data_IF_314059962551
#
_entry.id   IF_314059962551
#
_cell.length_a   1.000
_cell.length_b   1.000
_cell.length_c   1.000
_cell.angle_alpha   90.00
_cell.angle_beta   90.00
_cell.angle_gamma   90.00
#
_symmetry.space_group_name_H-M   'P 1'
#
loop_
_entity.id
_entity.type
_entity.pdbx_description
1 polymer ?
#
# COMPACT_ATOMS: atom_id res chain seq x y z
N UNK A 1 -3.15 -0.84 30.07
CA UNK A 1 -3.58 -2.03 29.07
C UNK A 1 -5.10 -1.59 28.50
N UNK A 2 -4.97 -1.69 26.89
CA UNK A 2 -5.94 -1.40 25.95
C UNK A 2 -6.54 -2.22 25.19
N UNK A 3 -7.67 -2.22 24.85
CA UNK A 3 -8.65 -2.76 23.64
C UNK A 3 -7.92 -2.35 22.06
N UNK A 4 -7.18 -3.07 21.80
CA UNK A 4 -7.76 -2.68 20.28
C UNK A 4 -8.08 -3.42 19.23
N UNK A 5 -8.92 -2.78 18.10
CA UNK A 5 -9.91 -3.09 16.94
C UNK A 5 -9.20 -3.07 15.94
N UNK A 6 -9.18 -4.15 14.71
CA UNK A 6 -8.51 -3.75 14.05
C UNK A 6 -9.63 -4.06 12.50
N UNK A 7 -9.46 -3.33 12.11
CA UNK A 7 -10.69 -3.44 10.92
C UNK A 7 -9.70 -4.03 9.58
N UNK A 8 -10.17 -5.44 9.33
CA UNK A 8 -9.44 -5.80 7.63
C UNK A 8 -9.74 -5.64 6.96
N UNK A 9 -8.77 -5.55 5.85
CA UNK A 9 -9.36 -5.47 4.67
C UNK A 9 -8.97 -6.69 3.44
N UNK A 10 -9.97 -6.85 2.90
CA UNK A 10 -9.21 -8.36 1.69
C UNK A 10 -9.87 -7.78 0.30
N UNK A 11 -9.48 -8.57 -0.53
CA UNK A 11 -9.77 -8.29 -1.97
C UNK A 11 -9.47 -10.07 -2.19
N UNK A 12 -10.44 -10.61 -3.38
CA UNK A 12 -10.43 -11.68 -3.73
C UNK A 12 -9.81 -12.84 -3.31
N UNK A 13 -10.41 -12.40 -2.06
CA UNK A 13 -10.66 -13.72 -0.81
C UNK A 13 -9.21 -13.88 0.21
N UNK A 14 -8.63 -12.89 -0.21
CA UNK A 14 -6.67 -12.42 0.26
C UNK A 14 -7.08 -11.77 1.25
N UNK A 15 -6.21 -11.33 2.30
CA UNK A 15 -6.20 -10.18 3.43
C UNK A 15 -4.62 -9.57 2.67
N UNK A 16 -5.30 -8.14 2.58
CA UNK A 16 -4.28 -7.25 2.31
C UNK A 16 -2.82 -7.62 3.23
N UNK A 17 -1.96 -7.46 2.94
CA UNK A 17 -1.15 -7.16 3.63
C UNK A 17 -0.81 -5.74 5.21
N UNK A 18 -1.47 -4.82 4.76
CA UNK A 18 -1.91 -3.76 5.85
C UNK A 18 -2.59 -4.57 7.20
N UNK A 19 -3.52 -5.09 6.34
CA UNK A 19 -4.73 -5.91 7.75
C UNK A 19 -3.77 -6.56 8.36
N UNK A 20 -2.38 -7.18 8.20
CA UNK A 20 -1.52 -8.15 9.42
C UNK A 20 0.02 -7.14 9.51
N UNK A 21 -0.16 -6.22 8.82
CA UNK A 21 1.00 -5.20 9.48
C UNK A 21 0.18 -4.48 10.42
N UNK A 22 -1.52 -3.96 10.39
CA UNK A 22 -1.95 -3.50 11.35
C UNK A 22 -2.43 -4.58 12.44
N UNK A 23 -2.52 -5.87 12.90
CA UNK A 23 -2.37 -6.60 13.71
C UNK A 23 -1.40 -6.84 14.33
N UNK A 24 0.09 -7.45 13.96
CA UNK A 24 0.85 -7.23 14.29
C UNK A 24 1.22 -6.13 15.52
N UNK A 25 0.95 -5.13 14.61
CA UNK A 25 1.21 -3.58 15.90
C UNK A 25 -0.19 -3.58 16.89
N UNK A 26 -1.07 -4.01 16.27
CA UNK A 26 -2.57 -4.24 17.62
C UNK A 26 -1.78 -4.90 18.75
N UNK A 27 -1.24 -5.89 18.10
CA UNK A 27 -0.85 -6.84 19.50
C UNK A 27 0.04 -6.08 20.62
N UNK A 28 0.61 -5.48 19.76
CA UNK A 28 1.98 -4.66 20.56
C UNK A 28 1.28 -3.58 21.50
N UNK A 29 0.26 -3.37 21.22
CA UNK A 29 -0.30 -1.88 21.74
C UNK A 29 -1.34 -2.34 22.78
N UNK A 30 -1.79 -3.66 22.26
CA UNK A 30 -2.93 -3.92 23.50
C UNK A 30 -2.34 -4.48 24.80
N UNK A 31 -1.05 -5.03 25.34
CA UNK A 31 0.16 -4.72 26.09
C UNK A 31 -0.92 -5.50 27.24
N UNK A 32 -1.36 -6.50 27.25
CA UNK A 32 -2.32 -7.18 28.32
C UNK A 32 -3.92 -6.94 28.18
N UNK A 33 -4.17 -5.91 27.40
CA UNK A 33 -5.26 -6.34 26.85
C UNK A 33 -5.88 -7.38 25.84
N UNK A 34 -7.17 -6.45 24.40
CA UNK A 34 -7.62 -7.66 23.81
C UNK A 34 -7.21 -6.89 22.43
N UNK A 35 -6.76 -7.51 21.79
CA UNK A 35 -6.28 -7.23 20.05
C UNK A 35 -7.52 -8.59 19.47
N UNK A 36 -8.32 -7.56 18.49
CA UNK A 36 -9.46 -7.88 17.82
C UNK A 36 -9.38 -7.80 16.38
N UNK A 37 -9.40 -8.65 15.65
CA UNK A 37 -9.77 -8.44 14.37
C UNK A 37 -11.19 -8.53 13.76
N UNK A 38 -12.11 -7.26 12.85
CA UNK A 38 -13.28 -7.40 12.46
C UNK A 38 -12.66 -7.93 10.85
N UNK A 39 -13.76 -8.79 10.73
CA UNK A 39 -13.46 -9.66 9.16
C UNK A 39 -15.09 -9.09 8.49
N UNK A 40 -15.01 -9.18 7.38
CA UNK A 40 -16.56 -9.20 6.05
C UNK A 40 -16.36 -10.56 5.40
N UNK A 41 -17.24 -10.74 5.14
CA UNK A 41 -17.81 -11.38 4.28
C UNK A 41 -17.42 -13.16 4.21
N UNK A 42 -17.12 -13.71 3.92
CA UNK A 42 -16.62 -15.06 3.77
C UNK A 42 -15.45 -15.44 4.18
N UNK A 43 -14.27 -14.27 4.70
CA UNK A 43 -13.30 -14.30 5.04
C UNK A 43 -12.92 -15.10 6.49
N UNK A 44 -14.33 -15.79 6.95
CA UNK A 44 -14.23 -16.06 8.12
C UNK A 44 -13.16 -17.64 8.16
N UNK A 45 -13.46 -18.68 6.70
CA UNK A 45 -12.48 -19.88 6.70
C UNK A 45 -11.37 -19.60 6.39
N UNK A 46 -10.33 -18.10 6.06
CA UNK A 46 -9.49 -17.57 6.66
C UNK A 46 -8.63 -17.29 8.13
N UNK A 47 -9.70 -16.69 8.98
CA UNK A 47 -9.57 -16.21 10.17
C UNK A 47 -8.09 -17.06 10.72
N UNK A 48 -7.60 -18.03 10.54
CA UNK A 48 -6.55 -18.73 11.35
C UNK A 48 -5.08 -18.24 10.47
N UNK A 49 -5.53 -17.15 9.29
CA UNK A 49 -4.33 -16.22 8.73
C UNK A 49 -3.69 -15.16 10.02
N UNK A 50 -5.01 -14.73 10.62
CA UNK A 50 -4.88 -14.13 11.96
C UNK A 50 -4.49 -14.02 13.41
N UNK A 51 -3.11 -15.10 12.94
CA UNK A 51 -2.83 -15.53 14.33
C UNK A 51 -2.23 -14.49 15.36
N UNK A 52 -2.22 -12.76 15.39
CA UNK A 52 -1.97 -12.12 16.68
C UNK A 52 -3.33 -11.73 17.06
N UNK A 53 -4.45 -12.02 16.58
CA UNK A 53 -5.50 -11.92 17.06
C UNK A 53 -5.82 -12.43 18.61
N UNK A 54 -6.38 -12.27 19.22
CA UNK A 54 -7.13 -12.62 20.31
C UNK A 54 -8.86 -13.42 19.64
N UNK A 55 -9.35 -12.62 19.49
CA UNK A 55 -10.68 -12.55 18.70
C UNK A 55 -10.57 -12.52 17.52
N UNK A 56 -11.67 -13.31 16.59
CA UNK A 56 -12.09 -12.28 15.12
C UNK A 56 -13.44 -12.16 15.43
N UNK A 57 -14.08 -11.31 14.75
CA UNK A 57 -15.26 -10.76 14.51
C UNK A 57 -15.51 -10.93 13.59
N UNK A 58 -16.74 -11.64 13.06
CA UNK A 58 -17.01 -11.96 11.87
C UNK A 58 -18.57 -11.65 11.65
N UNK A 59 -18.12 -10.17 10.22
CA UNK A 59 -19.79 -9.84 9.97
C UNK A 59 -20.01 -10.59 9.19
N UNK A 60 -20.72 -11.15 8.73
CA UNK A 60 -21.36 -12.11 7.20
C UNK A 60 -21.89 -10.85 6.25
N UNK A 61 -21.92 -11.45 4.72
CA UNK A 61 -22.65 -10.55 4.41
C UNK A 61 -21.96 -10.55 2.71
N UNK A 62 -21.60 -10.01 1.79
CA UNK A 62 -21.24 -9.59 0.64
C UNK A 62 -19.26 -10.02 0.78
N UNK A 63 -18.84 -10.24 -0.28
CA UNK A 63 -17.33 -10.31 -0.22
C UNK A 63 -16.73 -8.97 -1.05
N UNK A 64 -17.53 -8.43 -1.72
CA UNK A 64 -17.06 -7.51 -2.39
C UNK A 64 -17.45 -5.84 -1.43
N UNK A 65 -16.40 -4.99 -1.36
CA UNK A 65 -16.52 -4.03 -0.65
C UNK A 65 -17.35 -3.12 -0.84
N UNK A 66 -18.21 -2.96 0.21
CA UNK A 66 -19.58 -1.72 0.43
C UNK A 66 -19.05 -0.55 1.07
N UNK A 67 -18.77 0.67 0.90
CA UNK A 67 -18.19 1.63 1.87
C UNK A 67 -19.03 1.79 2.67
N UNK A 68 -20.90 2.26 2.35
CA UNK A 68 -21.76 2.37 3.21
C UNK A 68 -21.88 1.40 4.13
N UNK A 69 -22.39 0.28 3.53
CA UNK A 69 -22.50 -1.38 4.40
C UNK A 69 -21.35 -1.69 5.54
N UNK A 70 -19.78 -1.26 4.91
CA UNK A 70 -18.73 -1.73 5.77
C UNK A 70 -18.59 -1.12 6.74
N UNK A 71 -18.71 0.19 6.73
CA UNK A 71 -18.55 1.31 7.39
C UNK A 71 -19.87 1.34 9.03
N UNK A 72 -20.86 0.99 8.16
CA UNK A 72 -22.20 1.21 8.90
C UNK A 72 -21.95 -0.25 9.74
N UNK A 73 -21.49 -1.22 9.08
CA UNK A 73 -21.26 -2.94 10.43
C UNK A 73 -19.96 -2.75 10.92
N UNK A 74 -19.33 -1.69 10.45
CA UNK A 74 -18.09 -1.58 11.42
C UNK A 74 -18.35 -1.12 12.59
N UNK A 75 -19.29 0.44 12.85
CA UNK A 75 -19.39 0.96 13.76
C UNK A 75 -20.60 0.32 14.60
N UNK A 76 -21.38 -0.40 14.27
CA UNK A 76 -22.28 -1.45 15.48
C UNK A 76 -21.10 -2.06 15.98
N UNK A 77 -20.11 -2.97 15.15
CA UNK A 77 -19.50 -3.58 16.25
C UNK A 77 -18.59 -2.71 16.73
N UNK A 78 -17.83 -1.64 16.62
CA UNK A 78 -17.07 -0.82 17.40
C UNK A 78 -17.89 -0.35 18.74
N UNK A 79 -18.69 -0.05 18.48
CA UNK A 79 -20.12 0.46 19.55
C UNK A 79 -20.06 -0.65 20.91
N UNK A 80 -20.17 -1.61 20.48
CA UNK A 80 -20.40 -3.15 21.21
C UNK A 80 -18.97 -3.45 22.08
N UNK A 81 -18.08 -3.05 21.41
CA UNK A 81 -16.48 -3.93 21.91
C UNK A 81 -16.23 -2.64 22.70
N UNK A 82 -16.43 -1.04 21.98
CA UNK A 82 -15.86 -0.28 22.67
C UNK A 82 -14.08 -0.42 23.04
N UNK A 83 -13.46 -0.34 22.05
CA UNK A 83 -12.11 -0.40 21.94
C UNK A 83 -12.02 0.86 22.55
N UNK A 84 -10.33 0.76 23.12
CA UNK A 84 -9.78 2.09 23.04
C UNK A 84 -8.94 2.61 21.69
N UNK A 85 -8.76 2.15 21.01
CA UNK A 85 -8.05 2.34 19.64
C UNK A 85 -8.46 1.26 18.08
N UNK A 86 -8.73 1.73 17.55
CA UNK A 86 -9.18 1.42 15.95
C UNK A 86 -8.31 1.56 14.65
N UNK A 87 -7.81 0.73 14.77
CA UNK A 87 -6.57 0.68 13.18
C UNK A 87 -7.92 0.21 11.82
N UNK A 88 -7.32 1.20 10.89
CA UNK A 88 -7.81 1.26 9.71
C UNK A 88 -6.88 1.62 8.63
N UNK A 89 -6.66 0.57 7.80
CA UNK A 89 -6.07 1.18 6.89
C UNK A 89 -5.99 2.41 5.93
N UNK A 90 -4.79 2.79 5.63
CA UNK A 90 -4.21 4.15 4.74
C UNK A 90 -4.48 4.16 3.81
N UNK A 91 -6.20 3.18 3.08
CA UNK A 91 -6.28 2.78 1.62
C UNK A 91 -7.43 3.65 1.20
N UNK A 92 -7.61 3.47 0.16
CA UNK A 92 -9.22 3.32 -0.78
C UNK A 92 -10.34 2.65 -0.07
N UNK A 93 -9.92 1.84 0.88
CA UNK A 93 -11.16 1.15 2.07
C UNK A 93 -11.28 1.84 2.87
N UNK A 94 -9.99 2.21 3.97
CA UNK A 94 -9.94 3.07 5.19
C UNK A 94 -10.26 4.42 4.89
N UNK A 95 -10.05 4.74 3.71
CA UNK A 95 -9.91 6.40 3.90
C UNK A 95 -12.07 6.35 3.24
N UNK A 96 -12.91 5.41 2.78
CA UNK A 96 -14.33 5.90 3.14
C UNK A 96 -14.83 5.32 4.90
N UNK A 97 -14.09 4.18 5.65
CA UNK A 97 -14.60 3.66 6.80
C UNK A 97 -14.16 5.10 7.56
N UNK A 98 -12.83 4.81 8.24
CA UNK A 98 -12.62 5.79 9.18
C UNK A 98 -12.74 7.24 9.28
N UNK A 99 -13.20 8.11 8.34
CA UNK A 99 -13.94 9.28 8.40
C UNK A 99 -15.60 8.67 9.30
N UNK A 100 -16.24 7.97 8.64
CA UNK A 100 -17.49 7.37 9.08
C UNK A 100 -17.62 7.46 10.82
N UNK A 101 -16.52 6.30 11.20
CA UNK A 101 -16.50 5.65 12.47
C UNK A 101 -16.00 6.61 13.68
N UNK A 102 -14.99 8.02 13.01
CA UNK A 102 -14.50 9.16 13.71
C UNK A 102 -15.78 9.89 14.20
N UNK A 103 -16.40 10.64 13.18
CA UNK A 103 -17.90 11.66 13.45
C UNK A 103 -18.47 10.64 14.40
N UNK A 104 -19.22 9.44 14.07
CA UNK A 104 -20.14 8.74 14.52
C UNK A 104 -19.98 8.41 16.29
N UNK A 105 -18.68 7.71 16.62
CA UNK A 105 -17.99 7.63 17.38
C UNK A 105 -17.49 9.15 18.42
N UNK A 106 -17.73 10.13 18.12
CA UNK A 106 -16.69 11.37 18.44
C UNK A 106 -15.72 11.06 18.87
N UNK A 107 -14.48 10.48 17.68
CA UNK A 107 -13.06 10.19 17.99
C UNK A 107 -12.32 10.91 17.37
N UNK A 108 -10.99 11.11 17.60
CA UNK A 108 -9.98 11.80 16.48
C UNK A 108 -9.60 10.60 15.66
N UNK A 109 -9.65 11.36 14.11
CA UNK A 109 -9.16 10.12 13.57
C UNK A 109 -8.02 11.16 12.75
N UNK A 110 -6.79 9.92 13.51
CA UNK A 110 -5.34 10.35 12.85
C UNK A 110 -5.02 9.58 11.88
N UNK A 111 -4.78 10.45 11.17
CA UNK A 111 -4.16 9.71 9.24
C UNK A 111 -2.77 9.76 9.00
N UNK A 112 -2.73 8.53 8.12
CA UNK A 112 -1.12 8.68 7.82
C UNK A 112 -0.51 8.18 8.55
N UNK A 113 -0.38 7.09 9.52
CA UNK A 113 0.02 7.05 10.51
C UNK A 113 1.11 6.22 9.80
N UNK A 114 2.34 6.46 10.36
CA UNK A 114 3.91 5.34 10.02
C UNK A 114 4.54 5.09 11.69
N UNK A 115 3.73 5.46 12.44
CA UNK A 115 4.03 5.08 13.85
C UNK A 115 2.97 5.01 15.05
N UNK A 116 2.83 4.42 15.58
CA UNK A 116 1.52 4.61 17.12
C UNK A 116 2.60 3.70 18.18
N UNK A 117 2.69 4.11 19.29
CA UNK A 117 3.09 4.13 20.50
C UNK A 117 2.13 4.27 21.60
N UNK A 118 2.55 3.10 22.76
CA UNK A 118 1.73 3.07 24.21
C UNK A 118 2.41 4.81 24.91
N UNK A 119 1.75 5.44 25.55
CA UNK A 119 1.97 6.53 26.13
C UNK A 119 1.30 7.05 27.33
N UNK A 120 1.56 6.73 28.44
CA UNK A 120 0.89 7.25 29.41
C UNK A 120 -0.15 6.64 29.78
N UNK A 121 -1.65 7.17 29.81
CA UNK A 121 -2.97 6.79 29.78
C UNK A 121 -3.54 6.38 28.01
N UNK A 122 -2.74 7.01 27.33
CA UNK A 122 -3.02 6.35 25.97
C UNK A 122 -2.22 6.29 25.17
N UNK A 123 -2.54 7.02 23.60
CA UNK A 123 -1.29 6.44 22.34
C UNK A 123 -0.67 7.63 21.39
N UNK A 124 0.96 7.49 21.66
CA UNK A 124 1.57 8.77 20.90
C UNK A 124 1.01 7.98 18.99
N UNK A 125 1.13 9.06 18.34
CA UNK A 125 0.92 8.72 16.67
C UNK A 125 1.94 9.70 16.08
N UNK A 126 3.15 8.83 15.09
CA UNK A 126 3.65 9.34 14.17
C UNK A 126 3.04 9.69 13.08
N UNK A 127 2.71 10.58 12.34
CA UNK A 127 1.81 10.59 11.22
C UNK A 127 2.90 11.61 10.14
N UNK A 128 2.97 10.96 8.63
CA UNK A 128 3.44 11.73 8.10
C UNK A 128 3.06 12.58 6.77
N UNK A 129 3.40 13.95 6.96
CA UNK A 129 2.42 14.93 6.06
C UNK A 129 3.84 15.58 4.94
N UNK A 130 2.90 15.84 3.71
CA UNK A 130 3.47 16.79 2.66
C UNK A 130 4.13 15.26 1.83
N UNK A 131 3.66 14.41 1.43
CA UNK A 131 4.47 13.56 1.09
C UNK A 131 5.38 12.44 1.80
N UNK A 132 5.45 12.68 3.23
CA UNK A 132 6.48 12.11 3.86
C UNK A 132 7.87 13.05 4.05
N UNK A 133 7.82 14.47 3.70
CA UNK A 133 8.90 15.25 4.00
C UNK A 133 8.34 15.85 5.30
N UNK A 134 7.79 15.57 6.35
CA UNK A 134 7.73 16.21 7.76
C UNK A 134 6.71 15.46 8.50
N UNK A 135 6.96 14.51 9.54
CA UNK A 135 6.58 13.56 10.51
C UNK A 135 6.12 14.55 11.02
N UNK A 136 4.94 14.08 12.05
CA UNK A 136 4.16 15.04 13.41
C UNK A 136 3.46 14.26 14.35
N UNK A 137 4.15 14.42 15.25
CA UNK A 137 3.40 13.91 16.57
C UNK A 137 1.99 14.28 17.44
N UNK A 138 1.61 13.47 17.65
CA UNK A 138 0.17 13.66 18.00
C UNK A 138 -0.58 12.44 19.34
N UNK A 139 -1.21 12.98 20.25
CA UNK A 139 -1.98 11.69 21.14
C UNK A 139 -2.98 11.75 21.09
N UNK A 140 -3.59 10.72 21.88
CA UNK A 140 -4.98 10.52 22.09
C UNK A 140 -4.84 9.22 22.89
N UNK A 141 -6.39 9.45 24.35
CA UNK A 141 -6.67 8.67 24.45
C UNK A 141 -7.50 7.65 24.17
N UNK A 142 -8.30 8.12 22.83
CA UNK A 142 -8.95 7.28 22.25
C UNK A 142 -8.87 7.39 20.71
N UNK A 143 -8.87 7.06 19.59
CA UNK A 143 -8.80 6.93 18.41
C UNK A 143 -9.38 6.77 17.61
N UNK A 144 -9.97 6.88 16.19
CA UNK A 144 -9.45 6.02 15.04
C UNK A 144 -7.89 6.08 14.32
N UNK A 145 -7.49 5.49 14.37
CA UNK A 145 -6.00 5.41 13.22
C UNK A 145 -5.45 5.08 11.91
N UNK A 146 -5.58 5.79 11.15
CA UNK A 146 -5.27 4.76 9.62
C UNK A 146 -3.65 4.68 9.28
N UNK A 147 -3.78 3.98 9.09
CA UNK A 147 -2.37 3.15 9.18
C UNK A 147 -1.43 3.21 7.85
N UNK A 148 -0.71 3.80 7.43
CA UNK A 148 0.24 3.78 6.51
C UNK A 148 0.59 2.18 6.35
N UNK A 149 0.58 1.75 4.84
CA UNK A 149 1.31 0.26 4.63
C UNK A 149 2.98 0.67 4.24
N UNK A 150 3.03 -0.46 4.68
CA UNK A 150 4.82 -0.37 5.09
C UNK A 150 5.33 -0.08 6.04
N UNK A 151 4.37 0.42 7.02
CA UNK A 151 5.06 1.28 8.02
C UNK A 151 5.16 -0.33 9.74
N UNK A 152 4.64 -1.32 9.14
CA UNK A 152 4.91 -2.47 10.38
C UNK A 152 4.98 -4.15 9.05
N UNK A 153 5.56 -4.99 10.46
CA UNK A 153 5.72 -6.00 9.63
C UNK A 153 4.28 -7.00 9.51
N UNK A 154 3.71 -7.40 8.16
CA UNK A 154 2.97 -8.29 8.20
C UNK A 154 2.96 -9.34 8.54
N UNK A 155 4.06 -9.98 9.07
CA UNK A 155 4.60 -11.37 9.60
C UNK A 155 4.66 -11.58 10.94
N UNK A 156 4.26 -10.49 11.60
CA UNK A 156 4.03 -10.29 12.72
C UNK A 156 2.63 -10.72 13.21
N UNK A 157 1.76 -9.98 12.25
CA UNK A 157 0.25 -10.22 12.19
C UNK A 157 -0.18 -11.41 11.88
N UNK A 158 0.63 -12.47 11.37
CA UNK A 158 0.95 -14.42 11.11
C UNK A 158 0.84 -14.77 12.17
N UNK A 159 2.02 -13.94 13.21
CA UNK A 159 2.61 -14.68 14.34
C UNK A 159 1.59 -14.74 15.60
N UNK A 160 1.29 -16.20 16.70
CA UNK A 160 0.93 -15.93 17.73
C UNK A 160 0.19 -17.29 17.41
N UNK A 161 -0.99 -17.46 18.30
CA UNK A 161 -1.92 -18.85 18.18
C UNK A 161 -2.92 -18.57 17.36
N UNK A 162 -4.01 -19.83 18.08
CA UNK A 162 -5.68 -19.83 17.32
C UNK A 162 -6.18 -18.74 18.04
N UNK A 163 -6.56 -17.78 17.06
CA UNK A 163 -7.50 -16.94 17.64
C UNK A 163 -9.30 -17.31 17.63
N UNK A 164 -9.77 -16.60 18.73
CA UNK A 164 -11.36 -17.00 19.51
C UNK A 164 -12.23 -16.57 17.75
N UNK A 165 -12.87 -17.53 17.25
CA UNK A 165 -13.74 -16.73 15.77
C UNK A 165 -15.25 -16.91 16.09
N UNK A 166 -15.72 -15.25 16.12
CA UNK A 166 -17.14 -15.54 16.62
C UNK A 166 -17.46 -14.87 15.58
N UNK A 167 -18.96 -15.35 15.19
CA UNK A 167 -19.87 -15.04 14.35
C UNK A 167 -20.86 -13.65 14.92
N UNK A 168 -20.92 -12.44 14.29
CA UNK A 168 -21.42 -11.32 14.90
C UNK A 168 -22.16 -10.66 13.80
N UNK A 169 -23.60 -11.06 14.43
CA UNK A 169 -24.76 -10.26 13.61
C UNK A 169 -25.10 -8.69 14.13
N UNK A 170 -24.81 -7.89 12.68
CA UNK A 170 -25.00 -6.53 12.75
C UNK A 170 -26.05 -6.45 11.60
N UNK A 171 -26.78 -5.31 11.38
CA UNK A 171 -27.61 -4.84 10.39
C UNK A 171 -26.64 -4.28 9.26
N UNK A 172 -26.97 -5.12 8.62
CA UNK A 172 -26.20 -4.68 7.27
C UNK A 172 -27.10 -3.22 6.45
N UNK A 173 -26.65 -1.92 6.92
CA UNK A 173 -27.30 -1.11 6.76
C UNK A 173 -27.72 -0.83 5.25
N UNK A 174 -29.04 -0.40 4.88
CA UNK A 174 -29.48 -0.38 3.60
C UNK A 174 -28.24 0.67 2.55
N UNK A 175 -27.63 0.04 1.55
CA UNK A 175 -26.49 0.70 0.64
C UNK A 175 -27.31 1.10 0.00
N UNK A 176 -26.82 2.78 -0.48
CA UNK A 176 -26.88 3.25 -2.03
C UNK A 176 -26.10 3.20 -3.24
N UNK A 177 -24.97 2.60 -2.35
CA UNK A 177 -23.95 2.37 -3.40
C UNK A 177 -24.19 0.42 -3.88
N UNK A 178 -24.12 0.14 -5.13
CA UNK A 178 -24.29 -1.64 -5.33
C UNK A 178 -22.50 -1.20 -5.88
N UNK A 179 -21.75 -2.46 -5.43
CA UNK A 179 -20.91 -3.22 -6.57
C UNK A 179 -21.48 -4.20 -7.24
N UNK A 180 -20.81 -3.45 -8.81
CA UNK A 180 -20.38 -3.90 -10.06
C UNK A 180 -19.78 -4.58 -10.62
N UNK A 181 -18.73 -4.34 -10.13
CA UNK A 181 -17.63 -5.44 -11.29
C UNK A 181 -16.19 -4.45 -10.71
N UNK A 182 -15.85 -6.08 -10.49
CA UNK A 182 -13.75 -5.72 -10.45
C UNK A 182 -13.28 -5.40 -11.87
N UNK A 183 -12.61 -4.42 -11.99
CA UNK A 183 -12.24 -4.53 -13.68
C UNK A 183 -10.78 -4.10 -13.45
N UNK A 184 -9.87 -5.52 -13.62
CA UNK A 184 -8.44 -5.31 -13.52
C UNK A 184 -7.59 -5.02 -14.68
N UNK A 185 -6.75 -4.54 -14.57
CA UNK A 185 -5.67 -4.50 -15.48
C UNK A 185 -5.52 -5.94 -16.48
N UNK A 186 -5.44 -5.62 -17.83
CA UNK A 186 -5.43 -6.84 -18.60
C UNK A 186 -4.13 -7.70 -17.92
N UNK A 187 -4.01 -8.82 -17.50
CA UNK A 187 -2.97 -9.19 -17.20
C UNK A 187 -1.68 -8.82 -17.97
N UNK A 188 -0.63 -8.14 -17.54
CA UNK A 188 0.51 -8.05 -18.32
C UNK A 188 1.14 -9.17 -18.00
N UNK A 189 1.70 -9.95 -19.24
CA UNK A 189 2.37 -11.08 -18.97
C UNK A 189 3.34 -11.13 -18.60
N UNK A 190 4.51 -10.01 -17.32
CA UNK A 190 5.15 -10.04 -16.55
C UNK A 190 4.61 -9.39 -15.38
N UNK A 191 5.16 -9.78 -14.68
CA UNK A 191 5.17 -8.81 -13.27
C UNK A 191 6.19 -8.29 -12.73
N UNK A 192 6.38 -7.06 -12.83
CA UNK A 192 7.93 -5.92 -12.27
C UNK A 192 8.09 -5.97 -11.05
N UNK A 193 7.46 -6.60 -10.32
CA UNK A 193 7.54 -6.46 -8.85
C UNK A 193 8.68 -7.86 -8.34
N UNK A 194 9.00 -8.37 -9.33
CA UNK A 194 9.37 -9.80 -9.05
C UNK A 194 10.77 -10.08 -10.34
N UNK A 195 10.90 -9.13 -10.82
CA UNK A 195 12.29 -8.52 -11.72
C UNK A 195 13.44 -8.24 -10.88
N UNK A 196 13.99 -9.07 -11.72
CA UNK A 196 15.75 -8.59 -10.75
C UNK A 196 16.57 -7.37 -11.96
N UNK A 197 16.15 -7.07 -13.00
CA UNK A 197 16.12 -6.07 -13.54
C UNK A 197 15.30 -5.39 -14.14
N UNK A 198 15.50 -4.14 -14.42
CA UNK A 198 14.18 -3.27 -14.65
C UNK A 198 14.63 -2.17 -15.73
N UNK A 199 14.17 -1.85 -16.87
CA UNK A 199 14.63 -1.11 -18.19
C UNK A 199 13.54 -0.13 -18.03
N UNK A 200 13.34 0.98 -17.47
CA UNK A 200 12.12 2.49 -16.96
C UNK A 200 12.54 3.23 -17.78
N UNK A 201 11.09 3.81 -18.32
CA UNK A 201 10.93 4.48 -19.49
C UNK A 201 10.26 5.50 -18.51
N UNK A 202 10.42 6.93 -19.30
CA UNK A 202 10.25 8.21 -18.52
C UNK A 202 9.77 8.85 -19.72
N UNK A 203 9.01 10.27 -19.70
CA UNK A 203 8.83 10.94 -20.44
C UNK A 203 9.85 11.33 -21.97
N UNK A 204 10.86 11.53 -21.52
CA UNK A 204 12.13 11.78 -21.86
C UNK A 204 12.32 10.92 -23.37
N UNK A 205 11.71 9.38 -23.42
CA UNK A 205 11.77 8.98 -24.31
C UNK A 205 11.32 9.51 -25.55
N UNK A 206 10.82 10.34 -25.59
CA UNK A 206 9.58 10.68 -26.52
C UNK A 206 8.26 11.00 -27.10
N UNK A 207 7.98 9.42 -27.86
CA UNK A 207 6.90 8.94 -28.35
C UNK A 207 6.92 7.63 -27.97
N UNK A 208 5.62 6.86 -28.55
CA UNK A 208 4.88 6.02 -28.08
C UNK A 208 6.20 4.94 -29.30
N UNK A 209 6.38 4.91 -29.85
CA UNK A 209 7.53 4.12 -31.31
C UNK A 209 9.16 4.14 -30.45
N UNK A 210 9.29 4.96 -30.24
CA UNK A 210 10.60 5.10 -29.65
C UNK A 210 10.64 3.90 -28.04
N UNK A 211 9.62 3.38 -27.65
CA UNK A 211 9.82 2.73 -26.34
C UNK A 211 10.57 1.37 -26.50
N UNK A 212 10.43 1.21 -28.35
CA UNK A 212 10.75 -0.17 -29.38
C UNK A 212 12.31 0.19 -28.19
N UNK A 213 12.88 1.03 -28.51
CA UNK A 213 14.89 1.47 -28.15
C UNK A 213 15.17 0.04 -26.51
N UNK A 214 13.88 0.81 -25.69
CA UNK A 214 14.25 0.69 -24.53
C UNK A 214 13.56 -1.20 -23.94
N UNK A 215 12.45 -1.39 -25.16
CA UNK A 215 12.81 -2.53 -24.89
C UNK A 215 13.76 -3.88 -25.79
N UNK A 216 14.35 -3.61 -26.82
CA UNK A 216 15.32 -3.92 -27.12
C UNK A 216 16.52 -4.13 -26.32
N UNK A 217 16.75 -2.85 -25.12
CA UNK A 217 17.90 -3.32 -24.17
C UNK A 217 17.14 -3.71 -23.14
N UNK A 218 16.18 -4.06 -22.63
CA UNK A 218 15.41 -4.75 -21.83
C UNK A 218 15.73 -6.52 -22.14
N UNK A 219 15.23 -6.63 -23.67
CA UNK A 219 15.58 -7.97 -24.19
C UNK A 219 16.77 -8.63 -24.31
N UNK A 220 17.67 -7.37 -24.20
CA UNK A 220 19.47 -8.25 -24.65
C UNK A 220 19.98 -8.08 -22.49
N UNK A 221 19.44 -7.43 -21.73
CA UNK A 221 20.05 -7.49 -20.39
C UNK A 221 19.07 -8.50 -19.76
N UNK A 222 18.01 -9.17 -20.34
CA UNK A 222 16.99 -10.36 -19.69
C UNK A 222 16.15 -9.65 -18.38
N UNK A 223 15.80 -8.54 -19.08
CA UNK A 223 14.66 -7.45 -18.00
C UNK A 223 13.88 -7.20 -18.60
N UNK A 224 12.76 -6.79 -17.45
CA UNK A 224 11.34 -6.30 -17.83
C UNK A 224 11.45 -4.45 -18.02
N UNK A 225 10.56 -4.24 -18.91
CA UNK A 225 10.31 -2.38 -18.85
C UNK A 225 9.01 -2.50 -18.14
N UNK A 226 9.40 -0.93 -17.59
CA UNK A 226 8.77 -0.41 -16.79
C UNK A 226 8.26 0.66 -17.09
N UNK A 227 7.55 1.35 -16.24
CA UNK A 227 7.78 2.88 -16.86
C UNK A 227 7.11 4.14 -15.57
N UNK A 228 7.13 5.13 -15.75
CA UNK A 228 6.70 6.26 -14.99
C UNK A 228 5.26 6.77 -15.00
N UNK A 229 4.55 7.21 -14.44
CA UNK A 229 3.22 7.69 -14.57
C UNK A 229 2.91 8.32 -16.52
N UNK A 230 3.64 9.56 -16.19
CA UNK A 230 3.07 9.84 -17.69
C UNK A 230 3.15 9.19 -18.87
N UNK A 231 3.64 8.10 -19.01
CA UNK A 231 3.80 6.79 -20.10
C UNK A 231 1.98 6.55 -20.43
N UNK A 232 1.78 5.48 -18.76
CA UNK A 232 0.73 5.45 -18.94
C UNK A 232 -0.64 5.99 -19.18
N UNK A 233 -0.58 7.40 -18.75
CA UNK A 233 -1.02 8.54 -18.41
C UNK A 233 -1.54 8.98 -20.15
N UNK A 234 -0.22 8.90 -20.94
CA UNK A 234 -0.29 8.79 -22.03
C UNK A 234 -0.66 7.67 -23.06
N UNK A 235 -1.27 6.58 -22.30
CA UNK A 235 -1.69 4.80 -23.12
C UNK A 235 -0.62 4.66 -24.09
N UNK A 236 0.83 4.35 -23.52
CA UNK A 236 2.08 4.21 -24.18
C UNK A 236 2.12 2.62 -23.71
N UNK A 237 2.11 2.91 -22.55
CA UNK A 237 2.49 1.05 -22.13
C UNK A 237 1.33 1.06 -20.51
N UNK A 238 0.67 -0.39 -20.12
CA UNK A 238 -0.46 -0.40 -19.57
C UNK A 238 0.19 -0.28 -18.18
N UNK A 239 -1.16 0.11 -17.27
CA UNK A 239 -0.25 0.31 -15.43
C UNK A 239 -0.10 -0.63 -14.79
N UNK A 240 0.04 -2.15 -14.92
CA UNK A 240 0.72 -3.10 -15.00
C UNK A 240 2.17 -2.64 -14.82
N UNK A 241 2.65 -1.96 -15.72
CA UNK A 241 4.34 -1.42 -15.54
C UNK A 241 4.71 -0.33 -14.91
N UNK A 242 3.97 0.40 -14.20
CA UNK A 242 3.73 1.47 -14.13
C UNK A 242 4.57 1.52 -12.78
N UNK A 243 5.67 2.00 -12.39
CA UNK A 243 6.67 2.43 -10.86
C UNK A 243 5.91 3.80 -10.21
N UNK A 244 5.78 3.66 -8.86
CA UNK A 244 5.23 4.97 -8.43
C UNK A 244 4.85 4.80 -7.00
N UNK A 245 4.53 5.73 -6.11
CA UNK A 245 3.48 5.65 -5.65
C UNK A 245 1.64 5.03 -5.79
N UNK A 246 1.37 5.77 -6.98
CA UNK A 246 0.04 5.12 -7.62
C UNK A 246 0.29 3.82 -8.43
N UNK A 247 1.25 3.22 -8.59
CA UNK A 247 1.61 2.40 -9.36
C UNK A 247 2.24 1.07 -8.40
N UNK A 248 3.42 0.18 -8.50
CA UNK A 248 3.52 -0.63 -8.07
C UNK A 248 5.42 -0.23 -7.07
N UNK A 249 5.38 -0.85 -6.51
CA UNK A 249 6.03 -0.59 -5.84
C UNK A 249 7.49 -1.92 -6.27
N UNK A 250 8.83 -1.82 -6.33
CA UNK A 250 9.65 -2.68 -6.80
C UNK A 250 11.08 -2.05 -6.20
N UNK A 251 11.53 -3.62 -6.05
CA UNK A 251 13.04 -3.63 -5.93
C UNK A 251 14.12 -4.48 -6.22
N UNK A 252 14.14 -4.33 -7.50
CA UNK A 252 15.21 -4.72 -8.33
C UNK A 252 17.01 -4.94 -7.92
N UNK A 253 17.62 -5.70 -8.40
CA UNK A 253 18.93 -5.91 -8.20
C UNK A 253 19.42 -4.53 -9.12
N UNK A 254 18.82 -4.14 -9.89
CA UNK A 254 19.44 -3.22 -11.14
C UNK A 254 18.14 -2.30 -11.79
N UNK A 255 17.83 -0.80 -11.51
CA UNK A 255 16.90 -0.39 -12.08
C UNK A 255 17.42 0.70 -13.12
N UNK A 256 17.17 0.92 -14.41
CA UNK A 256 18.01 1.56 -15.75
C UNK A 256 16.89 2.76 -15.77
N UNK A 257 16.75 3.94 -15.45
CA UNK A 257 16.16 4.91 -15.57
C UNK A 257 16.15 5.67 -17.05
N UNK A 258 15.46 5.48 -17.75
CA UNK A 258 15.77 6.06 -19.24
C UNK A 258 14.83 7.44 -19.55
N UNK A 259 14.97 8.65 -19.10
CA UNK A 259 14.34 9.86 -19.08
C UNK A 259 13.53 9.99 -18.27
N UNK A 260 13.63 9.19 -16.97
CA UNK A 260 12.60 9.67 -15.97
C UNK A 260 13.52 10.90 -15.35
N UNK A 261 12.42 12.07 -14.68
CA UNK A 261 12.55 13.49 -14.38
C UNK A 261 13.23 12.92 -12.84
N UNK A 262 12.46 11.72 -11.61
CA UNK A 262 12.83 11.95 -10.74
C UNK A 262 11.89 12.33 -9.94
N UNK A 263 10.49 12.05 -10.03
CA UNK A 263 9.77 12.80 -9.06
C UNK A 263 9.11 12.37 -7.62
N UNK A 264 8.78 12.87 -6.82
CA UNK A 264 9.33 12.26 -5.24
C UNK A 264 7.98 10.49 -5.83
N UNK A 265 6.94 11.05 -6.14
CA UNK A 265 5.84 10.37 -6.40
C UNK A 265 6.63 9.01 -7.23
N UNK A 266 7.45 8.78 -8.07
CA UNK A 266 8.30 7.76 -8.66
C UNK A 266 9.22 7.31 -7.97
N UNK A 267 9.69 8.27 -7.11
CA UNK A 267 10.36 7.67 -6.12
C UNK A 267 10.47 6.59 -5.03
N UNK A 268 9.13 7.11 -4.61
CA UNK A 268 8.35 6.27 -3.71
C UNK A 268 8.40 4.91 -4.13
N UNK A 269 7.82 4.55 -4.95
CA UNK A 269 7.77 3.02 -5.92
C UNK A 269 9.57 2.46 -5.68
N UNK A 270 10.40 3.09 -5.74
CA UNK A 270 11.95 2.80 -6.47
C UNK A 270 13.39 2.75 -5.03
N UNK A 271 12.43 3.01 -4.25
CA UNK A 271 13.33 3.47 -3.20
C UNK A 271 14.58 2.53 -2.22
N UNK A 272 14.14 1.71 -2.63
CA UNK A 272 14.54 0.31 -1.83
C UNK A 272 15.74 -0.33 -2.62
N UNK A 273 15.87 0.10 -4.12
CA UNK A 273 16.60 -0.57 -5.37
C UNK A 273 18.25 -0.62 -5.07
N UNK A 274 18.93 -1.85 -5.33
CA UNK A 274 20.55 -1.90 -4.86
C UNK A 274 21.24 -0.98 -5.58
N UNK A 275 20.87 -1.05 -6.86
CA UNK A 275 21.84 -0.12 -8.29
C UNK A 275 20.75 0.68 -9.14
N UNK A 276 20.71 1.91 -9.25
CA UNK A 276 20.25 2.75 -9.83
C UNK A 276 21.16 3.49 -11.08
N UNK A 277 20.99 3.18 -12.19
CA UNK A 277 21.45 3.86 -13.36
C UNK A 277 20.73 4.82 -13.61
N UNK A 278 20.71 6.01 -14.04
CA UNK A 278 19.84 7.12 -14.68
C UNK A 278 20.70 7.78 -16.07
N UNK A 279 19.74 7.83 -17.22
CA UNK A 279 20.15 8.68 -17.96
C UNK A 279 18.88 9.82 -18.26
N UNK A 280 19.26 11.12 -18.44
CA UNK A 280 18.36 12.04 -18.54
C UNK A 280 19.56 13.28 -19.09
N UNK A 281 18.84 13.84 -19.94
CA UNK A 281 20.08 15.21 -20.59
C UNK A 281 19.69 16.36 -19.80
N UNK A 282 18.80 16.23 -18.64
CA UNK A 282 18.80 17.57 -17.76
C UNK A 282 19.40 16.97 -16.79
N UNK A 283 20.98 17.54 -16.51
CA UNK A 283 21.87 17.99 -15.51
C UNK A 283 21.37 17.61 -13.53
N UNK A 284 20.64 17.93 -13.89
CA UNK A 284 19.21 18.72 -13.32
C UNK A 284 17.98 18.12 -12.51
N UNK A 285 18.47 16.84 -12.93
CA UNK A 285 16.95 15.81 -13.09
C UNK A 285 17.18 15.50 -11.63
N UNK A 286 15.93 15.11 -10.65
CA UNK A 286 15.94 14.98 -8.90
C UNK A 286 16.28 13.64 -9.41
N UNK A 287 16.54 12.56 -10.39
CA UNK A 287 16.85 11.35 -10.32
C UNK A 287 18.28 11.04 -9.91
N UNK A 288 19.21 11.73 -10.61
CA UNK A 288 20.33 11.67 -10.12
C UNK A 288 20.83 12.15 -8.63
N UNK A 289 20.01 12.84 -7.96
CA UNK A 289 19.92 12.88 -6.52
C UNK A 289 20.21 11.13 -5.88
N UNK A 290 19.14 10.14 -6.45
CA UNK A 290 19.06 8.83 -6.34
C UNK A 290 20.06 8.14 -6.75
N UNK A 291 20.49 8.13 -8.16
CA UNK A 291 21.14 7.43 -8.91
C UNK A 291 22.47 7.26 -8.41
N UNK A 292 22.93 5.66 -8.92
CA UNK A 292 24.23 5.50 -8.08
C UNK A 292 25.05 5.45 -9.55
N UNK A 293 25.09 6.08 -10.38
CA UNK A 293 24.92 6.13 -12.03
C UNK A 293 24.63 6.97 -12.65
N UNK A 294 25.26 8.30 -13.26
CA UNK A 294 24.35 8.92 -13.65
C UNK A 294 24.81 9.39 -15.22
N UNK A 295 24.60 9.39 -16.22
CA UNK A 295 24.74 9.98 -17.90
C UNK A 295 23.73 10.83 -18.08
N UNK A 296 24.44 12.13 -18.87
CA UNK A 296 23.62 13.11 -19.06
C UNK A 296 23.39 13.47 -20.77
N UNK A 297 23.76 12.22 -21.38
CA UNK A 297 23.81 12.04 -22.70
C UNK A 297 22.46 11.71 -22.87
N UNK A 298 22.47 11.44 -24.14
CA UNK A 298 20.84 10.73 -25.55
C UNK A 298 20.85 9.91 -24.87
N UNK A 299 19.65 9.68 -24.58
CA UNK A 299 19.21 8.13 -24.18
C UNK A 299 19.42 7.04 -25.07
N UNK A 300 19.13 7.55 -26.83
CA UNK A 300 19.25 6.56 -27.65
C UNK A 300 20.56 5.82 -27.92
N UNK A 301 21.87 6.73 -28.29
CA UNK A 301 23.01 6.31 -27.95
C UNK A 301 23.73 5.92 -27.06
N UNK A 302 22.85 5.82 -25.81
CA UNK A 302 23.84 4.73 -24.72
C UNK A 302 22.82 3.38 -24.46
N UNK A 303 21.32 3.30 -25.10
CA UNK A 303 20.87 2.41 -25.46
C UNK A 303 21.54 0.96 -26.44
N UNK A 304 22.28 1.90 -27.20
CA UNK A 304 22.96 1.51 -28.30
C UNK A 304 24.23 0.85 -28.61
N UNK A 305 25.03 2.01 -27.37
CA UNK A 305 26.56 1.03 -27.00
C UNK A 305 26.30 0.56 -26.54
N UNK A 306 24.64 0.18 -25.29
CA UNK A 306 24.96 -0.73 -24.09
C UNK A 306 24.71 -2.05 -24.94
N UNK A 307 23.64 -2.12 -25.85
CA UNK A 307 23.34 -3.21 -26.87
C UNK A 307 24.21 -4.09 -27.23
N UNK A 308 24.99 -2.82 -28.11
CA UNK A 308 26.23 -3.76 -28.40
C UNK A 308 27.44 -4.02 -27.66
N UNK A 309 27.56 -3.85 -26.09
CA UNK A 309 28.67 -3.83 -25.48
C UNK A 309 28.56 -5.47 -24.74
N UNK A 310 27.25 -5.79 -24.69
CA UNK A 310 26.86 -7.08 -23.97
C UNK A 310 26.38 -7.86 -25.34
#
# INVERSE_FOLDING_TARGET
MGNVLVVTEHMKGEFQDISLEMLGRARQLANGGSCSALVFGGMKDRASELGAADRVLCVGGNDDFNPEAFASAALEVIQAESPDLVLVGSTSMGMDIAPVLGVSLDLPVISYCSGIDNSGDGYEFTSQLYGGKMDVKSSASKAVAMVLAGSFSADEGKSGGSANVEDVSVGTGSSRIQFKELIEPEAADVDITQSDILVAVGRGIGSKDDIEVAQELAETLNADLACSRPIVDAGWLPKSCQVGKSGLKVNPKVYIALGISGAPEHLEGMKDVSTIIAVNTDKNAPIFDVAHYGMTDDLFDICEELGDSL
#
